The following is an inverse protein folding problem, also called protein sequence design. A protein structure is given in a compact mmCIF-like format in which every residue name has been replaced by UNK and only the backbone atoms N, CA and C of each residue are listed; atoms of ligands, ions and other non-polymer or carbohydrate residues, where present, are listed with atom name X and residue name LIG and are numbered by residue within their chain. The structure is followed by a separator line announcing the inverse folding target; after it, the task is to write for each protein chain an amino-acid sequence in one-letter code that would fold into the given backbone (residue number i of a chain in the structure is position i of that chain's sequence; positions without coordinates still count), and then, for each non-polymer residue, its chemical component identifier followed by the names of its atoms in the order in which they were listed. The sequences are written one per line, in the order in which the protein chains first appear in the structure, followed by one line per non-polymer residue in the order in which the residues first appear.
data_IF_609474982067
#
_entry.id   IF_609474982067
#
_cell.length_a   1.000
_cell.length_b   1.000
_cell.length_c   1.000
_cell.angle_alpha   90.00
_cell.angle_beta   90.00
_cell.angle_gamma   90.00
#
_symmetry.space_group_name_H-M   'P 1'
#
loop_
_entity.id
_entity.type
_entity.pdbx_description
1 polymer ?
#
# COMPACT_ATOMS: atom_id res chain seq x y z
N UNK A 1 -5.06 -4.60 18.68
CA UNK A 1 -5.00 -4.48 20.03
C UNK A 1 -3.95 -3.46 20.95
N UNK A 2 -4.52 -2.47 21.63
CA UNK A 2 -3.68 -1.11 22.82
C UNK A 2 -3.79 -2.69 23.79
N UNK A 3 -2.41 -3.19 23.98
CA UNK A 3 -1.93 -3.19 24.95
C UNK A 3 -1.36 -2.19 26.43
N UNK A 4 -1.32 -2.21 27.76
CA UNK A 4 -0.55 -1.48 28.02
C UNK A 4 1.25 -1.96 28.35
N UNK A 5 1.65 -0.76 28.66
CA UNK A 5 3.33 -0.62 28.82
C UNK A 5 3.51 -2.23 29.37
N UNK A 6 4.57 -2.99 29.22
CA UNK A 6 5.54 -4.04 30.31
C UNK A 6 5.62 -3.74 31.55
N UNK A 7 5.57 -3.81 32.34
CA UNK A 7 6.07 -3.49 33.73
C UNK A 7 6.63 -4.41 34.55
N UNK A 8 8.01 -4.57 34.35
CA UNK A 8 8.73 -5.38 35.36
C UNK A 8 8.77 -5.07 36.68
N UNK A 9 7.97 -4.16 37.73
CA UNK A 9 7.86 -4.09 38.52
C UNK A 9 6.14 -4.03 39.47
N UNK A 10 5.71 -5.01 38.08
CA UNK A 10 4.10 -5.03 38.76
C UNK A 10 4.19 -6.32 39.85
N UNK A 11 4.07 -5.37 41.44
CA UNK A 11 4.32 -6.48 42.33
C UNK A 11 3.31 -5.87 43.54
N UNK A 12 2.79 -7.01 44.21
CA UNK A 12 1.49 -6.79 44.92
C UNK A 12 2.27 -7.24 46.54
N UNK A 13 1.61 -6.54 47.88
CA UNK A 13 1.97 -7.31 49.17
C UNK A 13 0.91 -8.05 49.29
N UNK A 14 1.46 -9.20 49.99
CA UNK A 14 0.68 -10.00 50.45
C UNK A 14 0.11 -9.33 51.57
N UNK A 15 -1.55 -9.93 51.15
CA UNK A 15 -2.66 -9.41 52.12
C UNK A 15 -3.17 -8.10 51.94
N UNK A 16 -3.01 -7.28 51.23
CA UNK A 16 -2.96 -6.23 50.78
C UNK A 16 -4.37 -6.11 49.91
N UNK A 17 -5.25 -4.92 49.71
CA UNK A 17 -6.30 -4.93 49.07
C UNK A 17 -5.46 -4.39 47.58
N UNK A 18 -6.61 -4.92 46.71
CA UNK A 18 -6.23 -4.71 45.16
C UNK A 18 -7.18 -3.46 44.69
N UNK A 19 -5.81 -2.25 44.18
CA UNK A 19 -6.46 -1.03 43.40
C UNK A 19 -6.72 -1.43 41.96
N UNK A 20 -7.54 -0.96 40.93
CA UNK A 20 -8.18 -1.03 39.75
C UNK A 20 -7.05 -0.54 39.33
N UNK A 21 -6.75 -1.53 38.38
CA UNK A 21 -5.64 -0.47 37.08
C UNK A 21 -6.42 0.19 36.05
N UNK A 22 -5.72 1.17 35.84
CA UNK A 22 -6.72 1.69 34.67
C UNK A 22 -6.09 1.64 33.49
N UNK A 23 -7.48 1.00 32.52
CA UNK A 23 -7.32 0.52 31.35
C UNK A 23 -7.24 1.38 30.45
N UNK A 24 -6.24 1.09 29.66
CA UNK A 24 -5.57 1.91 28.25
C UNK A 24 -6.88 1.44 27.15
N UNK A 25 -7.60 2.61 26.88
CA UNK A 25 -8.41 3.05 25.86
C UNK A 25 -8.01 2.59 24.57
N UNK A 26 -9.00 1.78 24.05
CA UNK A 26 -8.91 1.46 22.36
C UNK A 26 -9.03 2.41 21.68
N UNK A 27 -7.70 3.34 20.58
CA UNK A 27 -8.39 4.02 19.51
C UNK A 27 -9.02 3.36 18.26
N UNK A 28 -9.79 3.89 17.74
CA UNK A 28 -10.64 3.83 16.54
C UNK A 28 -9.91 4.17 15.56
N UNK A 29 -9.11 3.41 14.76
CA UNK A 29 -9.21 3.73 13.16
C UNK A 29 -10.01 3.39 12.19
N UNK A 30 -9.80 4.13 10.96
CA UNK A 30 -10.74 3.36 10.10
C UNK A 30 -10.26 4.34 8.80
N UNK A 31 -11.09 4.50 7.61
CA UNK A 31 -11.12 4.86 6.34
C UNK A 31 -12.18 5.45 5.55
N UNK A 32 -12.48 6.06 5.17
CA UNK A 32 -13.65 6.24 4.27
C UNK A 32 -13.77 5.42 2.95
N UNK A 33 -14.95 5.37 2.35
CA UNK A 33 -15.41 4.52 1.16
C UNK A 33 -14.83 5.36 0.17
N UNK A 34 -14.92 4.63 -1.28
CA UNK A 34 -14.67 5.39 -2.08
C UNK A 34 -15.21 4.62 -3.46
N UNK A 35 -16.40 5.12 -4.08
CA UNK A 35 -17.15 4.45 -5.33
C UNK A 35 -16.15 4.83 -6.67
N UNK A 36 -15.41 3.71 -6.90
CA UNK A 36 -15.13 3.90 -8.11
C UNK A 36 -15.73 3.38 -9.17
N UNK A 37 -15.64 3.94 -10.63
CA UNK A 37 -16.98 4.11 -11.78
C UNK A 37 -16.37 3.98 -12.73
N UNK A 38 -16.65 3.23 -13.71
CA UNK A 38 -15.97 3.81 -15.32
C UNK A 38 -17.14 3.31 -16.11
N UNK A 39 -17.41 4.10 -17.36
CA UNK A 39 -18.90 4.51 -17.95
C UNK A 39 -18.15 3.24 -19.22
N UNK A 40 -18.94 2.76 -20.15
CA UNK A 40 -18.24 2.23 -21.69
C UNK A 40 -19.66 2.71 -22.30
N UNK A 41 -19.61 3.08 -23.56
CA UNK A 41 -20.70 3.23 -24.26
C UNK A 41 -20.49 3.23 -26.15
N UNK A 42 -21.12 2.26 -26.68
CA UNK A 42 -20.71 1.70 -27.76
C UNK A 42 -22.01 2.04 -28.64
N UNK A 43 -22.03 2.69 -29.88
CA UNK A 43 -22.75 2.50 -30.85
C UNK A 43 -23.74 1.32 -31.63
N UNK A 44 -24.80 1.30 -31.60
CA UNK A 44 -25.69 0.37 -31.96
C UNK A 44 -24.78 -0.25 -33.31
N UNK A 45 -24.46 0.37 -34.27
CA UNK A 45 -23.79 0.11 -35.66
C UNK A 45 -22.53 -0.18 -35.35
N UNK A 46 -21.79 0.28 -34.22
CA UNK A 46 -20.59 -0.65 -33.85
C UNK A 46 -20.22 -2.00 -33.37
N UNK A 47 -21.40 -2.34 -32.82
CA UNK A 47 -21.62 -3.51 -31.68
C UNK A 47 -22.33 -4.52 -33.17
N UNK A 48 -23.35 -3.84 -34.03
CA UNK A 48 -23.41 -5.22 -35.10
C UNK A 48 -22.54 -5.35 -36.00
N UNK A 49 -21.54 -4.41 -36.52
CA UNK A 49 -20.60 -4.57 -37.79
C UNK A 49 -19.64 -5.64 -37.23
N UNK A 50 -19.29 -6.70 -37.96
CA UNK A 50 -18.52 -7.71 -37.76
C UNK A 50 -17.01 -7.49 -37.89
N UNK A 51 -16.34 -6.87 -36.63
CA UNK A 51 -14.91 -7.05 -36.89
C UNK A 51 -14.23 -8.19 -36.80
N UNK A 52 -12.91 -8.42 -37.71
CA UNK A 52 -11.71 -9.40 -37.49
C UNK A 52 -11.06 -9.26 -36.43
N UNK A 53 -11.27 -10.21 -35.63
CA UNK A 53 -10.14 -10.67 -34.49
C UNK A 53 -11.23 -10.20 -32.82
N UNK A 54 -12.37 -9.38 -33.19
CA UNK A 54 -13.08 -9.25 -32.12
C UNK A 54 -14.26 -10.13 -32.53
N UNK A 55 -15.10 -10.49 -31.42
CA UNK A 55 -16.39 -10.58 -31.13
C UNK A 55 -17.56 -9.23 -30.67
N UNK A 56 -18.44 -9.21 -29.58
CA UNK A 56 -19.25 -7.93 -29.52
C UNK A 56 -17.58 -7.21 -28.66
N UNK A 57 -18.08 -5.61 -29.50
CA UNK A 57 -17.40 -4.69 -29.03
C UNK A 57 -17.84 -4.22 -27.65
N UNK A 58 -19.10 -4.13 -27.20
CA UNK A 58 -19.14 -3.98 -25.53
C UNK A 58 -18.74 -4.74 -24.97
N UNK A 59 -18.76 -6.46 -25.24
CA UNK A 59 -17.93 -7.14 -24.32
C UNK A 59 -16.64 -6.47 -24.07
N UNK A 60 -16.01 -6.75 -25.11
CA UNK A 60 -14.43 -6.43 -24.83
C UNK A 60 -13.99 -4.90 -24.02
N UNK A 61 -14.74 -3.90 -24.50
CA UNK A 61 -14.48 -2.72 -23.75
C UNK A 61 -14.95 -2.38 -21.99
N UNK A 62 -15.98 -3.76 -22.09
CA UNK A 62 -16.74 -3.68 -20.42
C UNK A 62 -15.26 -4.83 -19.87
N UNK A 63 -14.71 -5.71 -20.18
CA UNK A 63 -13.37 -6.07 -19.94
C UNK A 63 -12.57 -5.34 -19.84
N UNK A 64 -11.60 -4.36 -21.13
CA UNK A 64 -10.69 -3.74 -20.81
C UNK A 64 -11.17 -2.61 -19.49
N UNK A 65 -12.42 -2.25 -19.16
CA UNK A 65 -12.54 -1.19 -18.63
C UNK A 65 -12.48 -1.61 -16.98
N UNK A 66 -12.94 -2.99 -16.86
CA UNK A 66 -13.08 -4.06 -15.53
C UNK A 66 -11.17 -3.88 -15.15
N UNK A 67 -10.04 -3.67 -15.79
CA UNK A 67 -8.64 -4.03 -15.26
C UNK A 67 -8.43 -2.65 -15.18
N UNK A 68 -8.75 -1.30 -15.96
CA UNK A 68 -8.37 -0.19 -15.71
C UNK A 68 -9.09 0.51 -14.72
N UNK A 69 -10.25 0.03 -13.74
CA UNK A 69 -10.84 0.46 -12.60
C UNK A 69 -10.03 -0.94 -11.48
N UNK A 70 -9.59 -1.77 -11.88
CA UNK A 70 -8.94 -2.72 -10.77
C UNK A 70 -7.21 -2.00 -10.65
N UNK A 71 -6.94 -1.34 -11.92
CA UNK A 71 -5.57 -0.24 -12.11
C UNK A 71 -5.59 0.79 -11.08
N UNK A 72 -6.91 1.57 -10.83
CA UNK A 72 -7.29 2.83 -10.05
C UNK A 72 -7.39 2.32 -8.72
N UNK A 73 -8.23 1.43 -8.23
CA UNK A 73 -8.07 0.62 -7.18
C UNK A 73 -6.79 0.39 -6.77
N UNK A 74 -5.88 -0.11 -7.57
CA UNK A 74 -3.89 -0.42 -6.82
C UNK A 74 -3.43 1.03 -6.80
N UNK A 75 -3.88 1.81 -8.00
CA UNK A 75 -2.93 3.65 -7.49
C UNK A 75 -3.68 3.96 -6.23
N UNK A 76 -4.47 3.69 -6.14
CA UNK A 76 -5.50 4.79 -4.10
C UNK A 76 -4.75 3.95 -3.54
N UNK A 77 -3.86 2.61 -3.35
CA UNK A 77 -3.67 1.48 -2.48
C UNK A 77 -2.30 1.97 -2.13
N UNK A 78 -1.37 2.39 -3.38
CA UNK A 78 0.31 2.88 -3.08
C UNK A 78 -0.08 4.34 -3.31
N UNK A 79 -0.63 4.86 -3.37
CA UNK A 79 -1.11 6.61 -3.41
C UNK A 79 -0.22 7.08 -1.79
N UNK A 80 0.80 7.84 -2.04
CA UNK A 80 1.64 8.48 -0.92
C UNK A 80 0.65 9.52 -0.14
N UNK A 81 0.21 10.15 -0.97
CA UNK A 81 -0.61 11.63 -0.89
C UNK A 81 -1.72 11.73 -0.17
N UNK A 82 -2.23 10.54 -1.16
CA UNK A 82 -4.34 10.31 -1.22
C UNK A 82 -5.07 10.25 0.57
N UNK A 83 -5.50 11.59 0.59
CA UNK A 83 -6.28 11.76 2.02
C UNK A 83 -7.79 11.12 2.14
N UNK A 84 -7.74 10.70 3.41
CA UNK A 84 -9.33 10.06 3.12
C UNK A 84 -10.16 11.70 3.18
N UNK A 85 -11.59 11.50 2.18
CA UNK A 85 -12.46 12.05 2.65
C UNK A 85 -13.70 11.96 2.68
N UNK A 86 -14.86 12.08 4.17
CA UNK A 86 -16.12 12.06 3.84
C UNK A 86 -16.72 11.81 2.77
N UNK A 87 -16.94 11.07 2.60
CA UNK A 87 -18.59 11.44 0.88
C UNK A 87 -19.69 12.25 1.99
N UNK A 88 -20.18 13.56 1.40
CA UNK A 88 -21.41 14.35 1.65
C UNK A 88 -22.32 14.47 0.38
N UNK A 89 -23.05 14.99 0.46
CA UNK A 89 -24.24 15.19 -0.62
C UNK A 89 -23.73 15.78 -1.87
N UNK A 90 -22.78 16.43 -1.58
CA UNK A 90 -22.05 17.33 -2.49
C UNK A 90 -20.40 16.93 -2.59
N UNK A 91 -19.65 16.27 -1.86
CA UNK A 91 -18.29 15.82 -2.04
C UNK A 91 -18.52 14.21 -2.21
N UNK A 92 -17.66 13.55 -2.89
CA UNK A 92 -17.57 12.55 -3.01
C UNK A 92 -16.37 11.51 -2.12
N UNK A 93 -16.88 10.34 -1.84
CA UNK A 93 -16.09 9.80 -0.74
C UNK A 93 -15.00 9.60 -0.82
N UNK A 94 -13.59 9.18 -0.40
CA UNK A 94 -12.22 9.34 -0.66
C UNK A 94 -11.56 8.29 0.13
N UNK A 95 -11.16 7.12 -0.47
CA UNK A 95 -10.34 6.34 0.59
C UNK A 95 -8.93 7.03 0.61
N UNK A 96 -8.74 6.99 1.92
CA UNK A 96 -7.28 7.20 1.92
C UNK A 96 -5.91 6.44 1.83
N UNK A 97 -4.60 6.22 0.96
CA UNK A 97 -3.74 5.83 1.14
C UNK A 97 -2.84 5.17 1.93
N UNK A 98 -1.96 4.19 1.44
CA UNK A 98 -1.05 3.76 2.40
C UNK A 98 -0.53 4.94 2.92
N UNK A 99 0.50 6.00 2.12
CA UNK A 99 1.40 6.87 2.40
C UNK A 99 0.35 8.06 3.88
N UNK A 100 -0.99 8.01 3.61
CA UNK A 100 -1.36 8.46 4.63
C UNK A 100 -1.89 7.35 6.22
N UNK A 101 -2.40 6.13 5.99
CA UNK A 101 -2.53 5.18 6.92
C UNK A 101 -1.35 5.41 7.49
N UNK A 102 -0.25 4.88 7.12
CA UNK A 102 0.68 4.43 8.03
C UNK A 102 1.24 5.89 8.94
N UNK A 103 1.03 5.65 9.82
CA UNK A 103 1.59 7.00 10.92
C UNK A 103 2.29 6.62 12.02
N UNK A 104 2.42 5.26 12.31
CA UNK A 104 2.95 5.00 13.93
C UNK A 104 4.68 4.93 13.55
N UNK A 105 5.56 4.60 12.16
CA UNK A 105 6.61 4.23 12.30
C UNK A 105 7.49 4.50 10.70
N UNK A 106 6.56 6.12 10.69
CA UNK A 106 7.61 6.82 9.64
C UNK A 106 8.74 7.29 10.09
N UNK A 107 9.46 7.24 8.68
CA UNK A 107 10.78 7.81 8.67
C UNK A 107 10.71 8.88 7.88
N UNK A 108 10.47 10.09 8.34
CA UNK A 108 10.40 11.13 7.59
C UNK A 108 12.14 12.03 7.65
N UNK A 109 12.45 12.61 6.57
CA UNK A 109 13.68 13.51 6.54
C UNK A 109 13.35 15.52 6.56
N UNK A 110 14.03 16.05 6.96
CA UNK A 110 13.81 17.21 7.60
C UNK A 110 12.36 17.99 8.21
N UNK A 111 11.78 18.68 7.63
CA UNK A 111 10.59 19.33 7.85
C UNK A 111 9.22 17.83 7.98
N UNK A 112 9.52 17.08 7.30
CA UNK A 112 8.46 16.33 6.94
C UNK A 112 7.68 15.62 8.05
N UNK A 113 6.72 15.37 7.84
CA UNK A 113 5.41 15.02 8.80
C UNK A 113 3.83 14.69 8.30
N UNK A 114 3.71 13.18 9.17
CA UNK A 114 2.90 12.63 8.69
C UNK A 114 1.28 13.53 9.10
N UNK A 115 0.43 12.50 7.88
CA UNK A 115 -0.79 13.33 7.84
C UNK A 115 -1.52 13.15 8.92
N UNK A 116 -2.84 14.34 9.40
CA UNK A 116 -3.44 13.92 10.69
C UNK A 116 -4.63 13.76 10.34
N UNK A 117 -4.85 13.38 11.98
CA UNK A 117 -5.87 12.27 11.75
C UNK A 117 -7.23 13.01 12.43
N UNK A 118 -8.48 13.15 11.88
CA UNK A 118 -9.44 13.90 12.81
C UNK A 118 -10.66 12.40 12.55
N UNK A 119 -11.06 12.49 13.68
CA UNK A 119 -12.31 11.42 14.00
C UNK A 119 -11.97 10.03 13.58
N UNK A 120 -10.73 9.55 13.53
CA UNK A 120 -10.09 8.09 13.04
C UNK A 120 -9.78 8.06 11.87
N UNK A 121 -9.41 9.05 11.16
CA UNK A 121 -9.60 8.93 9.48
C UNK A 121 -8.15 10.04 9.15
N UNK A 122 -7.34 9.71 8.38
CA UNK A 122 -6.04 10.32 7.90
C UNK A 122 -6.41 11.73 6.62
N UNK A 123 -7.57 12.56 7.36
CA UNK A 123 -8.36 14.14 6.64
C UNK A 123 -7.08 14.96 6.23
N UNK A 124 -6.02 15.50 6.98
CA UNK A 124 -5.07 16.06 6.04
C UNK A 124 -3.58 14.98 5.35
N UNK A 125 -3.14 16.10 4.62
CA UNK A 125 -1.86 15.56 3.52
C UNK A 125 -0.41 15.22 4.59
N UNK A 126 -0.02 14.65 4.05
CA UNK A 126 1.57 14.67 4.75
C UNK A 126 1.98 16.05 4.26
N UNK A 127 3.27 16.28 5.03
CA UNK A 127 4.13 17.14 5.05
C UNK A 127 5.44 17.12 4.26
N UNK A 128 5.99 17.49 2.72
CA UNK A 128 6.81 17.10 2.06
C UNK A 128 8.05 17.72 3.37
N UNK A 129 9.14 16.60 3.22
CA UNK A 129 10.61 17.15 3.32
C UNK A 129 11.67 17.33 2.73
N UNK A 130 13.02 17.06 3.14
CA UNK A 130 14.03 16.91 2.53
C UNK A 130 14.74 16.32 1.53
N UNK A 131 14.53 15.87 0.64
CA UNK A 131 14.95 14.46 -0.33
C UNK A 131 15.96 14.03 -0.10
N UNK A 132 16.21 12.55 0.39
CA UNK A 132 17.45 11.69 0.34
C UNK A 132 17.90 10.44 0.11
N UNK A 133 19.12 10.00 -0.21
CA UNK A 133 19.17 8.67 -1.02
C UNK A 133 18.21 7.93 -0.12
N UNK A 134 18.01 6.58 -0.75
CA UNK A 134 17.26 5.57 -0.56
C UNK A 134 18.97 4.55 -0.05
N UNK A 135 19.20 4.24 1.56
CA UNK A 135 20.26 3.31 2.35
C UNK A 135 19.73 2.20 3.05
N UNK A 136 20.77 1.24 3.22
CA UNK A 136 20.61 0.19 3.89
C UNK A 136 19.86 0.46 4.69
N UNK A 137 20.72 1.17 5.66
CA UNK A 137 20.83 2.09 7.51
C UNK A 137 19.06 2.45 7.42
N UNK A 138 18.56 3.03 6.70
CA UNK A 138 16.90 3.50 6.39
C UNK A 138 16.13 2.37 6.73
N UNK A 139 16.68 1.50 5.75
CA UNK A 139 15.75 0.12 6.24
C UNK A 139 15.74 -0.51 7.13
N UNK A 140 17.09 -0.66 7.83
CA UNK A 140 17.54 -1.62 9.36
C UNK A 140 16.59 -0.59 10.29
N UNK A 141 16.75 0.19 10.24
CA UNK A 141 15.96 1.50 10.92
C UNK A 141 14.41 1.30 10.76
N UNK A 142 13.64 1.22 9.76
CA UNK A 142 12.61 1.30 10.01
C UNK A 142 11.80 -0.42 10.33
N UNK A 143 12.39 -1.98 9.83
CA UNK A 143 12.69 -2.83 10.02
C UNK A 143 12.66 -2.88 11.97
N UNK A 144 13.33 -2.40 12.51
CA UNK A 144 13.75 -2.30 14.04
C UNK A 144 12.66 -1.44 14.64
N UNK A 145 12.30 -0.39 13.87
CA UNK A 145 11.31 0.39 14.85
C UNK A 145 9.78 -0.53 14.35
N UNK A 146 9.72 -1.15 13.62
CA UNK A 146 8.20 -2.06 13.61
C UNK A 146 8.57 -2.86 14.76
N UNK A 147 9.40 -3.56 14.73
CA UNK A 147 9.74 -4.79 16.11
C UNK A 147 9.86 -3.88 17.29
N UNK A 148 10.16 -2.96 17.43
CA UNK A 148 10.51 -2.59 18.90
C UNK A 148 8.96 -1.94 19.34
N UNK A 149 7.98 -1.75 17.78
CA UNK A 149 6.60 -1.12 18.42
C UNK A 149 5.66 -1.92 18.76
N UNK A 150 5.78 -3.00 18.04
CA UNK A 150 4.46 -3.51 17.52
C UNK A 150 5.00 -5.48 17.72
N UNK A 151 6.20 -5.68 17.97
CA UNK A 151 7.05 -7.62 18.32
C UNK A 151 6.76 -7.52 17.08
N UNK A 152 6.42 -7.69 15.86
CA UNK A 152 5.79 -8.11 14.68
C UNK A 152 7.13 -8.24 13.62
N UNK A 153 7.27 -8.94 12.17
CA UNK A 153 8.57 -8.51 11.36
C UNK A 153 7.34 -7.97 10.33
N UNK A 154 8.30 -7.55 9.53
CA UNK A 154 7.93 -7.33 7.77
C UNK A 154 7.92 -8.06 7.61
N UNK A 155 7.32 -8.00 5.87
CA UNK A 155 7.65 -9.36 5.16
C UNK A 155 7.91 -8.58 3.76
N UNK A 156 7.36 -7.93 3.30
CA UNK A 156 7.55 -6.67 1.84
C UNK A 156 7.73 -5.99 2.08
N UNK A 157 8.86 -5.34 0.78
CA UNK A 157 9.27 -3.87 1.08
C UNK A 157 8.55 -3.69 -0.60
N UNK A 158 7.98 -2.52 -0.48
CA UNK A 158 7.32 -2.09 -1.98
C UNK A 158 7.91 -1.12 -2.32
N UNK A 159 8.65 -0.39 -3.40
CA UNK A 159 9.58 0.18 -3.73
C UNK A 159 9.16 0.66 -4.93
N UNK A 160 9.71 1.75 -5.88
CA UNK A 160 9.92 2.82 -7.15
C UNK A 160 10.71 1.28 -7.81
N UNK A 161 10.43 1.57 -8.70
CA UNK A 161 11.46 0.93 -9.59
C UNK A 161 13.26 1.60 -9.69
N UNK A 162 12.99 2.40 -9.77
CA UNK A 162 14.32 3.49 -9.20
C UNK A 162 14.97 2.43 -8.12
N UNK A 163 14.19 3.25 -6.57
CA UNK A 163 15.07 2.32 -5.82
C UNK A 163 14.89 1.05 -5.73
N UNK A 164 14.34 -0.07 -6.26
CA UNK A 164 14.48 -1.18 -6.63
C UNK A 164 15.87 -1.31 -7.19
N UNK A 165 16.35 -0.18 -8.16
CA UNK A 165 17.61 -0.24 -8.53
C UNK A 165 18.78 -0.35 -7.34
N UNK A 166 18.63 1.22 -6.49
CA UNK A 166 19.28 1.29 -5.65
C UNK A 166 19.66 0.25 -4.39
N UNK A 167 18.43 -0.85 -3.95
CA UNK A 167 18.06 -1.63 -3.44
C UNK A 167 19.49 -2.75 -4.00
N UNK A 168 19.36 -2.84 -5.38
CA UNK A 168 20.17 -4.14 -5.81
C UNK A 168 21.46 -3.55 -5.87
N UNK A 169 21.84 -2.47 -5.20
CA UNK A 169 23.04 -1.63 -5.59
C UNK A 169 23.87 -2.26 -3.91
N UNK A 170 22.55 -1.76 -3.04
CA UNK A 170 22.94 -1.98 -1.40
C UNK A 170 23.74 -3.68 -1.30
N UNK A 171 23.64 -4.68 -1.94
CA UNK A 171 23.71 -6.16 -2.38
C UNK A 171 24.69 -6.54 -2.90
N UNK A 172 25.32 -5.03 -3.70
CA UNK A 172 26.48 -5.50 -3.91
C UNK A 172 27.96 -5.52 -2.97
N UNK A 173 27.47 -5.24 -2.01
CA UNK A 173 28.48 -5.37 -0.51
C UNK A 173 28.35 -6.95 -0.18
N UNK A 174 27.22 -7.57 -0.75
CA UNK A 174 27.50 -9.06 -0.31
C UNK A 174 27.73 -9.56 -1.75
N UNK A 175 28.80 -9.55 -1.84
CA UNK A 175 29.48 -10.70 -2.99
C UNK A 175 28.99 -11.09 -4.29
N UNK A 176 28.99 -10.48 -5.20
CA UNK A 176 28.45 -11.14 -6.77
C UNK A 176 29.01 -12.50 -6.29
N UNK A 177 28.00 -13.58 -5.71
CA UNK A 177 27.93 -15.15 -6.34
C UNK A 177 27.94 -14.89 -7.29
N UNK A 178 29.13 -15.22 -8.15
CA UNK A 178 28.74 -15.88 -9.46
C UNK A 178 28.90 -17.40 -8.95
N UNK A 179 27.78 -17.93 -9.57
CA UNK A 179 27.88 -19.77 -9.39
C UNK A 179 28.47 -19.96 -10.94
N UNK A 180 29.65 -19.80 -10.76
CA UNK A 180 30.28 -20.31 -12.02
C UNK A 180 30.31 -22.12 -11.74
N UNK A 181 29.13 -22.92 -12.36
CA UNK A 181 29.06 -23.81 -12.23
C UNK A 181 30.27 -24.64 -13.17
N UNK A 182 31.52 -25.28 -12.70
CA UNK A 182 32.56 -25.66 -13.22
C UNK A 182 31.82 -27.04 -14.20
N UNK A 183 31.86 -27.05 -15.43
CA UNK A 183 31.42 -27.90 -16.35
C UNK A 183 32.13 -27.58 -17.98
N UNK A 184 32.30 -28.24 -18.78
CA UNK A 184 33.15 -27.84 -20.28
C UNK A 184 31.96 -27.18 -20.90
N UNK A 185 30.56 -26.49 -20.83
CA UNK A 185 29.82 -25.50 -21.49
C UNK A 185 29.20 -25.02 -20.46
N UNK A 186 29.60 -24.46 -18.91
CA UNK A 186 29.16 -23.37 -18.43
C UNK A 186 29.27 -22.27 -18.82
N UNK A 187 27.85 -21.43 -18.89
CA UNK A 187 27.72 -19.91 -19.09
C UNK A 187 27.89 -19.68 -18.23
N UNK A 188 28.56 -17.98 -17.84
CA UNK A 188 28.52 -17.16 -16.57
C UNK A 188 27.45 -16.29 -16.63
N UNK A 189 26.24 -16.71 -15.31
CA UNK A 189 25.44 -16.10 -15.21
C UNK A 189 25.60 -14.77 -14.48
N UNK A 190 25.46 -13.38 -14.79
CA UNK A 190 25.72 -12.15 -14.26
C UNK A 190 24.31 -12.22 -13.24
N UNK A 191 24.34 -12.32 -11.92
CA UNK A 191 22.66 -11.90 -11.12
C UNK A 191 23.24 -10.42 -10.67
N UNK A 192 22.05 -9.57 -11.77
CA UNK A 192 22.16 -8.36 -11.22
C UNK A 192 21.19 -7.60 -10.15
N UNK A 193 20.68 -8.55 -9.47
CA UNK A 193 19.56 -7.88 -8.54
C UNK A 193 19.16 -8.95 -7.56
N UNK A 194 18.24 -8.13 -6.52
CA UNK A 194 18.33 -8.85 -5.20
C UNK A 194 16.51 -8.62 -4.96
N UNK A 195 16.53 -10.14 -4.49
CA UNK A 195 15.15 -9.74 -4.17
C UNK A 195 14.38 -10.19 -2.92
N UNK A 196 15.74 -10.65 -2.03
CA UNK A 196 15.11 -11.02 -0.75
C UNK A 196 16.05 -10.08 0.03
N UNK A 197 15.62 -9.49 0.75
CA UNK A 197 16.76 -8.90 2.06
C UNK A 197 16.21 -9.57 3.15
N UNK A 198 17.24 -9.96 3.89
CA UNK A 198 17.72 -11.10 5.04
C UNK A 198 18.00 -9.71 6.41
N UNK A 199 16.95 -9.11 7.14
CA UNK A 199 17.34 -8.43 8.37
C UNK A 199 17.39 -9.07 9.42
N UNK A 200 18.20 -8.60 10.14
CA UNK A 200 18.66 -8.72 11.89
C UNK A 200 17.08 -9.06 12.59
N UNK A 201 16.08 -8.34 11.92
CA UNK A 201 14.31 -8.88 12.39
C UNK A 201 13.32 -9.32 11.49
N UNK A 202 14.38 -10.30 10.24
CA UNK A 202 13.37 -10.77 9.45
C UNK A 202 13.53 -11.00 8.23
N UNK A 203 13.06 -11.63 7.11
CA UNK A 203 12.80 -12.08 5.59
C UNK A 203 12.33 -10.88 5.28
N UNK A 204 12.47 -9.86 4.33
CA UNK A 204 11.70 -8.78 3.50
C UNK A 204 11.92 -9.57 2.02
N UNK A 205 10.61 -9.50 1.11
CA UNK A 205 10.57 -9.76 -0.03
C UNK A 205 10.67 -8.02 -0.67
N UNK A 206 11.18 -7.95 -1.73
CA UNK A 206 11.21 -6.44 -2.37
C UNK A 206 10.77 -6.64 -3.62
N UNK A 207 9.19 -5.78 -3.56
CA UNK A 207 8.99 -5.99 -5.41
C UNK A 207 8.36 -4.68 -5.47
N UNK A 208 9.20 -4.16 -6.61
CA UNK A 208 8.83 -3.02 -7.54
C UNK A 208 7.96 -2.93 -7.76
N UNK A 209 6.83 -1.41 -7.62
CA UNK A 209 5.36 -1.11 -8.35
C UNK A 209 5.73 -0.06 -9.14
N UNK A 210 4.95 -0.24 -10.50
CA UNK A 210 5.46 0.50 -11.64
C UNK A 210 4.37 1.82 -11.09
N UNK A 211 3.48 2.15 -10.46
CA UNK A 211 2.59 2.92 -10.32
C UNK A 211 3.32 4.06 -9.18
N UNK A 212 4.56 3.47 -8.67
CA UNK A 212 4.82 4.30 -7.82
C UNK A 212 6.58 4.77 -8.48
N UNK A 213 6.64 4.59 -9.81
CA UNK A 213 7.70 5.24 -10.58
C UNK A 213 7.82 6.41 -10.15
N UNK A 214 7.36 7.76 -9.61
CA UNK A 214 7.89 8.86 -9.68
C UNK A 214 7.24 9.36 -7.36
N UNK A 215 7.09 8.15 -6.90
CA UNK A 215 7.43 8.14 -5.96
C UNK A 215 8.11 8.35 -4.71
N UNK A 216 8.17 9.50 -4.08
CA UNK A 216 9.43 9.60 -3.01
C UNK A 216 9.27 8.66 -2.09
N UNK A 217 8.74 7.54 -1.95
CA UNK A 217 8.05 6.75 -0.58
C UNK A 217 8.35 5.45 -1.04
N UNK A 218 8.79 4.78 0.03
CA UNK A 218 8.55 3.10 0.17
C UNK A 218 7.91 2.33 1.28
N UNK A 219 7.42 1.58 1.21
CA UNK A 219 7.03 0.89 2.32
C UNK A 219 7.09 -0.34 2.06
N UNK A 220 7.39 -0.01 4.13
CA UNK A 220 7.52 -1.81 4.74
C UNK A 220 6.46 -2.24 5.47
N UNK A 221 6.22 -3.22 4.73
CA UNK A 221 5.05 -3.81 5.04
C UNK A 221 4.37 -5.01 5.94
N UNK A 222 3.76 -5.65 6.38
CA UNK A 222 3.15 -7.15 6.80
C UNK A 222 1.99 -6.69 6.46
N UNK A 223 1.68 -7.96 5.42
CA UNK A 223 0.21 -8.35 4.49
C UNK A 223 -0.74 -8.79 5.34
N UNK A 224 -0.44 -9.23 6.91
CA UNK A 224 -1.58 -9.86 7.47
C UNK A 224 -2.62 -8.45 7.95
N UNK A 225 -1.68 -7.79 8.11
CA UNK A 225 -2.31 -6.32 8.96
C UNK A 225 -2.74 -5.06 7.46
N UNK A 226 -2.58 -6.00 6.41
CA UNK A 226 -2.99 -5.10 5.31
C UNK A 226 -4.78 -5.75 4.13
N UNK A 227 -5.99 -4.95 4.49
CA UNK A 227 -6.98 -5.71 3.76
C UNK A 227 -7.35 -4.60 2.97
N UNK A 228 -8.36 -5.08 1.60
CA UNK A 228 -9.19 -4.30 0.82
C UNK A 228 -10.75 -4.51 1.05
N UNK A 229 -11.33 -3.38 1.72
CA UNK A 229 -12.66 -4.17 2.42
C UNK A 229 -13.62 -3.32 0.72
N UNK A 230 -14.21 -4.50 0.65
CA UNK A 230 -15.25 -4.22 -0.56
C UNK A 230 -16.45 -3.86 0.35
N UNK A 231 -17.33 -2.88 0.18
CA UNK A 231 -19.18 -2.76 0.36
C UNK A 231 -19.50 -3.51 -0.26
N UNK A 232 -19.38 -3.20 -1.62
CA UNK A 232 -20.10 -3.42 -2.86
C UNK A 232 -19.13 -3.88 -3.94
N UNK A 233 -18.87 -4.99 -4.61
CA UNK A 233 -18.33 -5.55 -5.31
C UNK A 233 -18.09 -5.15 -6.63
N UNK A 234 -17.60 -5.55 -7.87
CA UNK A 234 -17.51 -5.69 -9.08
C UNK A 234 -19.33 -5.32 -9.68
N UNK A 235 -20.12 -4.17 -10.20
CA UNK A 235 -21.30 -4.52 -10.69
C UNK A 235 -21.25 -3.47 -11.73
N UNK A 236 -21.83 -4.45 -13.05
CA UNK A 236 -22.32 -3.85 -14.39
C UNK A 236 -23.83 -3.53 -14.36
N UNK A 237 -23.69 -2.12 -14.04
CA UNK A 237 -25.13 -1.83 -14.85
C UNK A 237 -25.64 -0.93 -15.84
N UNK A 238 -26.55 -1.30 -16.73
CA UNK A 238 -27.08 -0.92 -18.12
C UNK A 238 -27.70 -0.19 -17.35
N UNK A 239 -27.22 1.50 -18.31
CA UNK A 239 -27.96 2.65 -18.18
C UNK A 239 -28.91 2.92 -19.62
N UNK A 240 -29.82 4.11 -19.18
CA UNK A 240 -30.99 4.30 -20.03
C UNK A 240 -30.31 4.43 -21.13
N UNK A 241 -31.09 4.06 -22.13
CA UNK A 241 -30.71 4.68 -23.55
C UNK A 241 -31.48 6.29 -24.18
N UNK A 242 -29.98 7.18 -24.46
CA UNK A 242 -29.85 8.60 -24.66
C UNK A 242 -30.01 8.42 -26.20
N UNK A 243 -30.01 7.62 -26.69
CA UNK A 243 -29.55 7.70 -28.26
C UNK A 243 -29.31 6.32 -28.74
N UNK A 244 -29.22 6.33 -29.99
CA UNK A 244 -28.70 5.13 -30.82
C UNK A 244 -27.11 4.76 -30.24
N UNK A 245 -27.21 4.09 -29.10
CA UNK A 245 -26.18 3.74 -27.95
C UNK A 245 -26.43 3.13 -26.95
N UNK A 246 -25.66 1.65 -26.92
CA UNK A 246 -25.97 1.37 -25.23
C UNK A 246 -24.54 1.15 -24.11
N UNK A 247 -25.06 2.08 -23.66
CA UNK A 247 -24.23 2.24 -22.61
C UNK A 247 -23.99 1.85 -20.81
N UNK A 248 -23.01 1.31 -20.40
CA UNK A 248 -22.83 1.06 -19.22
C UNK A 248 -22.03 0.83 -18.42
N UNK A 249 -22.30 0.91 -16.89
CA UNK A 249 -21.69 1.76 -16.10
C UNK A 249 -20.79 0.54 -15.25
N UNK A 250 -20.34 0.17 -14.79
CA UNK A 250 -19.03 -0.58 -13.96
C UNK A 250 -19.04 0.57 -12.90
N UNK A 251 -19.33 -0.37 -11.58
CA UNK A 251 -19.25 0.34 -10.31
C UNK A 251 -18.59 -0.69 -9.18
N UNK A 252 -17.18 -0.11 -8.20
CA UNK A 252 -16.83 -0.67 -7.14
C UNK A 252 -16.61 0.06 -6.08
N UNK A 253 -17.44 -0.36 -4.71
CA UNK A 253 -17.40 0.29 -3.72
C UNK A 253 -15.93 -0.28 -2.65
N UNK A 254 -15.30 0.26 -2.65
CA UNK A 254 -14.09 -0.60 -1.18
C UNK A 254 -13.13 0.52 -0.71
N UNK A 255 -12.90 0.05 0.29
CA UNK A 255 -11.64 0.83 1.16
C UNK A 255 -10.79 0.35 1.58
N UNK A 256 -9.44 0.88 1.78
CA UNK A 256 -8.20 0.52 2.49
C UNK A 256 -8.36 0.14 3.65
N UNK A 257 -8.22 -0.93 4.67
CA UNK A 257 -8.06 -1.38 5.58
C UNK A 257 -6.63 -1.57 6.39
N UNK A 258 -6.27 -0.72 6.95
CA UNK A 258 -4.90 -1.50 8.08
C UNK A 258 -5.18 -1.36 8.96
N UNK A 259 -5.04 -2.89 9.43
CA UNK A 259 -5.57 -2.65 11.15
C UNK A 259 -4.59 -3.05 12.22
N UNK A 260 -3.16 -2.66 11.88
CA UNK A 260 -2.15 -2.87 12.75
C UNK A 260 -0.93 -1.34 11.91
N UNK A 261 -0.98 -0.28 12.36
CA UNK A 261 -0.32 0.48 11.73
C UNK A 261 0.96 0.47 12.20
N UNK A 262 1.15 -0.22 13.32
CA UNK A 262 2.64 -0.25 14.13
C UNK A 262 3.37 -1.45 13.57
N UNK A 263 2.78 -2.53 12.91
CA UNK A 263 3.39 -3.43 11.77
C UNK A 263 3.89 -3.28 10.70
N UNK A 264 3.60 -2.00 10.40
CA UNK A 264 4.06 -1.18 9.51
C UNK A 264 4.74 0.26 9.01
N UNK A 265 5.99 0.02 7.98
CA UNK A 265 6.64 1.34 8.20
C UNK A 265 6.61 2.00 7.04
N UNK A 266 7.09 3.70 7.05
CA UNK A 266 7.19 4.03 5.73
C UNK A 266 8.46 4.85 5.65
N UNK A 267 8.95 4.70 4.36
CA UNK A 267 10.21 5.61 4.13
C UNK A 267 10.00 7.35 3.28
N UNK A 268 10.05 7.80 3.50
CA UNK A 268 9.51 9.14 2.83
C UNK A 268 11.02 10.31 2.31
N UNK A 269 10.41 11.27 1.60
CA UNK A 269 11.68 12.08 1.43
C UNK A 269 13.23 11.43 0.47
N UNK A 270 12.71 10.71 -0.54
CA UNK A 270 13.11 9.43 -0.87
C UNK A 270 13.95 10.78 -2.27
N UNK A 271 14.72 10.68 -2.90
CA UNK A 271 15.32 10.91 -3.62
C UNK A 271 14.59 10.21 -5.26
N UNK A 272 13.68 10.48 -5.82
CA UNK A 272 12.98 9.61 -7.00
C UNK A 272 14.24 9.01 -7.80
#
# INVERSE_FOLDING_TARGET
MALGAASASNKMIDGDDVTLDAQVATVRIGNHLQIFNGTVGVSRRANIVKKAGRGAEMAYLKGKKMLELKRNIEAMIVSPTQVAIAATTSVAGQSGGLGVQLVSNPLHNGAGATAAWTSGAPTAAITAGTNRTFTKALLDTACQNIYTTSGQFAEMLVVSPAHKALFSAFASVAQNRMDVKSGKNAQATVVGGADVYLSDFGGLTVVPHYLMASSDTAYVLNSDYIDLAFLDGFKTTDLAKTGDSDKVLITADCALAVRAPTAQAKITNLTP
#
